data_IF_941491783317
#
_entry.id   IF_941491783317
#
_cell.length_a   1.000
_cell.length_b   1.000
_cell.length_c   1.000
_cell.angle_alpha   90.00
_cell.angle_beta   90.00
_cell.angle_gamma   90.00
#
_symmetry.space_group_name_H-M   'P 1'
#
loop_
_entity.id
_entity.type
_entity.pdbx_description
1 polymer ?
#
# COMPACT_ATOMS: atom_id res chain seq x y z
N UNK A 1 -19.85 34.75 -29.50
CA UNK A 1 -21.57 33.88 -29.67
C UNK A 1 -20.42 32.92 -28.30
N UNK A 2 -20.59 33.16 -27.29
CA UNK A 2 -22.10 32.96 -26.10
C UNK A 2 -22.02 31.48 -25.82
N UNK A 3 -21.81 30.74 -24.49
CA UNK A 3 -22.38 30.50 -23.87
C UNK A 3 -22.77 29.23 -23.82
N UNK A 4 -22.43 28.02 -23.00
CA UNK A 4 -22.29 28.09 -21.24
C UNK A 4 -21.34 27.33 -20.51
N UNK A 5 -20.77 27.49 -19.29
CA UNK A 5 -20.34 26.72 -18.20
C UNK A 5 -21.09 26.48 -17.17
N UNK A 6 -21.29 25.48 -16.91
CA UNK A 6 -22.43 24.96 -15.65
C UNK A 6 -21.87 25.46 -14.33
N UNK A 7 -21.84 26.56 -13.79
CA UNK A 7 -21.50 26.57 -11.93
C UNK A 7 -22.45 26.01 -11.24
N UNK A 8 -21.71 25.12 -10.39
CA UNK A 8 -21.83 25.19 -8.73
C UNK A 8 -22.48 26.04 -8.27
N UNK A 9 -23.54 25.77 -7.50
CA UNK A 9 -23.78 26.60 -6.43
C UNK A 9 -23.13 26.53 -4.74
N UNK A 10 -22.63 27.36 -4.39
CA UNK A 10 -21.78 27.15 -3.36
C UNK A 10 -22.85 27.79 -2.56
N UNK A 11 -23.28 27.28 -1.36
CA UNK A 11 -24.68 27.94 -0.55
C UNK A 11 -23.52 29.21 1.20
N UNK A 12 -23.61 30.14 0.94
CA UNK A 12 -23.12 30.75 1.92
C UNK A 12 -23.60 30.74 3.18
N UNK A 13 -22.58 30.60 3.78
CA UNK A 13 -23.33 30.67 5.40
C UNK A 13 -22.57 32.47 5.84
N UNK A 14 -23.17 33.37 6.36
CA UNK A 14 -23.44 34.69 6.72
C UNK A 14 -22.99 34.72 8.09
N UNK A 15 -22.18 35.22 8.97
CA UNK A 15 -21.60 35.63 10.25
C UNK A 15 -22.67 36.87 10.44
N UNK A 16 -23.02 36.82 12.40
CA UNK A 16 -23.30 38.04 12.33
C UNK A 16 -22.64 37.84 13.67
N UNK A 17 -22.00 38.80 14.06
CA UNK A 17 -21.22 39.13 15.09
C UNK A 17 -21.93 39.35 16.43
N UNK A 18 -21.76 39.17 17.65
CA UNK A 18 -21.85 39.81 19.21
C UNK A 18 -21.41 41.00 19.17
N UNK A 19 -22.25 42.35 19.81
CA UNK A 19 -22.20 43.22 20.14
C UNK A 19 -23.33 43.19 21.38
N UNK A 20 -23.43 43.25 22.93
CA UNK A 20 -22.47 43.70 23.99
C UNK A 20 -23.62 45.15 24.39
N UNK A 21 -23.44 45.21 25.44
CA UNK A 21 -23.93 46.30 26.83
C UNK A 21 -25.37 46.51 26.55
N UNK A 22 -25.34 46.54 27.74
CA UNK A 22 -25.76 47.57 29.02
C UNK A 22 -27.18 48.23 29.67
N UNK A 23 -27.48 48.49 30.27
CA UNK A 23 -28.71 49.41 31.34
C UNK A 23 -30.28 49.18 30.79
N UNK A 24 -30.61 48.90 32.00
CA UNK A 24 -31.16 49.43 33.30
C UNK A 24 -31.73 50.82 32.93
N UNK A 25 -33.09 50.87 33.07
CA UNK A 25 -33.78 52.00 33.10
C UNK A 25 -35.10 51.65 33.85
N UNK A 26 -35.02 51.88 35.71
CA UNK A 26 -36.51 51.91 36.21
C UNK A 26 -37.12 53.29 36.01
N UNK A 27 -38.78 52.92 35.85
CA UNK A 27 -39.29 53.91 36.68
C UNK A 27 -40.87 53.57 36.64
N UNK A 28 -41.89 53.61 37.46
CA UNK A 28 -43.35 54.25 38.13
C UNK A 28 -44.35 53.98 37.02
N UNK A 29 -45.45 53.71 37.36
CA UNK A 29 -46.99 54.59 37.58
C UNK A 29 -47.90 53.55 37.90
N UNK A 30 -48.31 53.88 39.28
CA UNK A 30 -49.50 54.90 39.68
C UNK A 30 -50.61 53.90 39.34
N UNK A 31 -51.64 53.07 40.60
CA UNK A 31 -53.24 53.09 40.91
C UNK A 31 -53.19 52.33 42.15
N UNK A 32 -53.60 53.15 42.81
CA UNK A 32 -54.72 53.32 43.96
C UNK A 32 -55.84 52.44 44.62
N UNK A 33 -56.40 52.42 45.55
CA UNK A 33 -56.76 51.36 46.84
C UNK A 33 -58.30 50.83 46.56
N UNK A 34 -58.31 49.79 47.25
CA UNK A 34 -59.45 49.41 48.30
C UNK A 34 -60.81 49.74 47.83
N UNK A 35 -61.55 48.08 47.63
CA UNK A 35 -62.75 48.07 48.64
C UNK A 35 -64.04 46.58 47.88
N UNK A 36 -63.99 45.66 48.41
CA UNK A 36 -64.20 45.08 49.74
C UNK A 36 -64.22 43.65 49.73
N UNK A 37 -65.12 42.88 50.62
CA UNK A 37 -64.70 41.44 51.17
C UNK A 37 -65.95 40.71 50.03
N UNK A 38 -65.86 39.87 49.67
CA UNK A 38 -66.87 38.74 49.29
C UNK A 38 -66.56 37.02 50.15
N UNK A 39 -67.21 36.66 51.00
CA UNK A 39 -67.05 35.19 51.48
C UNK A 39 -67.79 34.45 51.01
N UNK A 40 -67.16 33.11 50.33
CA UNK A 40 -68.22 32.07 50.15
C UNK A 40 -67.26 31.30 49.17
N UNK A 41 -67.25 29.85 50.47
CA UNK A 41 -66.65 28.27 49.88
C UNK A 41 -65.54 28.17 49.02
N UNK A 42 -64.79 27.41 48.95
CA UNK A 42 -64.82 25.98 49.90
C UNK A 42 -63.36 25.36 50.16
N UNK A 43 -62.69 25.10 50.90
CA UNK A 43 -61.41 23.94 51.16
C UNK A 43 -60.36 23.82 50.21
N UNK A 44 -59.51 24.24 50.19
CA UNK A 44 -58.59 24.16 49.85
C UNK A 44 -57.31 23.86 51.05
N UNK A 45 -57.28 21.84 51.19
CA UNK A 45 -56.25 20.99 52.38
C UNK A 45 -54.67 22.18 53.07
N UNK A 46 -54.66 22.67 53.85
CA UNK A 46 -53.18 23.32 54.14
C UNK A 46 -52.50 22.20 54.74
N UNK A 47 -51.52 21.70 53.48
CA UNK A 47 -50.72 20.81 54.12
C UNK A 47 -49.17 21.46 54.74
N UNK A 48 -49.10 21.39 56.42
CA UNK A 48 -48.79 22.38 57.20
C UNK A 48 -47.49 21.45 56.71
N UNK A 49 -45.96 21.53 56.49
CA UNK A 49 -44.82 22.25 56.54
C UNK A 49 -43.61 21.97 55.91
N UNK A 50 -43.28 23.10 55.63
CA UNK A 50 -41.76 23.31 55.41
C UNK A 50 -41.37 23.58 53.77
N UNK A 51 -40.86 24.71 53.80
CA UNK A 51 -40.16 24.83 52.53
C UNK A 51 -40.89 25.22 50.90
N UNK A 52 -40.65 26.53 50.44
CA UNK A 52 -40.49 26.91 49.09
C UNK A 52 -39.58 26.13 48.26
N UNK A 53 -40.21 24.88 47.48
CA UNK A 53 -39.41 24.51 46.75
C UNK A 53 -39.56 25.16 45.83
N UNK A 54 -38.89 26.22 45.52
CA UNK A 54 -38.61 26.87 44.39
C UNK A 54 -38.45 26.39 43.33
N UNK A 55 -39.16 25.66 42.48
CA UNK A 55 -38.86 24.73 41.27
C UNK A 55 -38.19 25.84 40.33
N UNK A 56 -36.73 26.33 40.24
CA UNK A 56 -36.18 27.00 39.28
C UNK A 56 -35.77 26.34 38.25
N UNK A 57 -36.12 26.81 37.20
CA UNK A 57 -36.33 26.12 35.90
C UNK A 57 -35.05 26.27 35.19
N UNK A 58 -34.33 25.23 35.59
CA UNK A 58 -32.75 25.35 35.10
C UNK A 58 -32.38 25.23 33.20
N UNK A 59 -32.12 25.76 32.65
CA UNK A 59 -31.92 26.64 31.40
C UNK A 59 -31.92 24.88 30.49
N UNK A 60 -32.77 24.61 30.27
CA UNK A 60 -32.76 24.02 28.08
C UNK A 60 -32.05 22.75 28.57
N UNK A 61 -32.79 21.70 28.72
CA UNK A 61 -31.92 20.35 28.76
C UNK A 61 -31.89 19.98 27.30
N UNK A 62 -30.76 19.86 25.88
CA UNK A 62 -31.04 19.30 24.79
C UNK A 62 -30.19 19.40 24.03
N UNK A 63 -29.24 20.22 23.98
CA UNK A 63 -28.16 20.29 23.11
C UNK A 63 -27.37 19.04 22.98
N UNK A 64 -27.81 17.89 22.43
CA UNK A 64 -26.69 16.84 21.79
C UNK A 64 -25.27 17.33 21.39
N UNK A 65 -24.66 16.89 21.37
CA UNK A 65 -23.12 17.51 20.83
C UNK A 65 -23.61 16.57 20.05
N UNK A 66 -23.68 17.08 18.36
CA UNK A 66 -23.53 16.81 17.45
C UNK A 66 -22.24 17.55 16.54
N UNK A 67 -21.30 16.76 16.01
CA UNK A 67 -20.21 17.01 14.96
C UNK A 67 -18.84 15.83 15.05
N UNK A 68 -19.26 14.57 14.78
CA UNK A 68 -17.98 13.99 15.01
C UNK A 68 -17.60 13.61 13.50
N UNK A 69 -16.75 15.15 12.89
CA UNK A 69 -16.27 15.07 11.60
C UNK A 69 -14.95 14.71 11.85
N UNK A 70 -14.72 13.41 12.23
CA UNK A 70 -13.53 12.37 12.65
C UNK A 70 -12.93 11.54 10.91
N UNK A 71 -12.20 12.00 10.54
CA UNK A 71 -11.76 11.71 9.08
C UNK A 71 -10.26 11.82 9.21
N UNK A 72 -9.88 10.49 9.08
CA UNK A 72 -8.24 10.59 8.59
C UNK A 72 -7.96 10.35 7.40
N UNK A 73 -6.48 11.46 7.20
CA UNK A 73 -6.38 11.50 5.42
C UNK A 73 -6.20 10.32 4.97
N UNK A 74 -6.38 10.26 3.46
CA UNK A 74 -5.92 8.87 2.83
C UNK A 74 -4.55 8.40 2.60
N UNK A 75 -3.97 7.30 2.93
CA UNK A 75 -2.47 7.18 3.36
C UNK A 75 -1.99 6.68 2.05
N UNK A 76 -2.87 7.05 0.86
CA UNK A 76 -1.92 6.57 -1.13
C UNK A 76 -1.24 5.40 -0.50
N UNK A 77 -2.04 4.07 -0.51
CA UNK A 77 -1.96 2.88 -0.87
C UNK A 77 -2.13 2.38 -2.36
N UNK A 78 -1.63 1.25 -2.45
CA UNK A 78 -2.12 0.93 -3.93
C UNK A 78 -0.37 0.92 -4.94
N UNK A 79 -0.76 0.41 -6.01
CA UNK A 79 0.16 0.03 -7.35
C UNK A 79 0.95 1.94 -7.40
N UNK A 80 2.25 1.82 -7.56
CA UNK A 80 3.37 2.70 -7.81
C UNK A 80 3.42 2.39 -9.12
N UNK A 81 4.30 1.24 -9.11
CA UNK A 81 4.26 0.51 -10.88
C UNK A 81 3.73 -0.50 -11.63
N UNK A 82 3.48 -0.27 -12.66
CA UNK A 82 3.02 -0.79 -13.45
C UNK A 82 3.29 -2.57 -14.08
N UNK A 83 2.24 -3.24 -14.78
CA UNK A 83 2.64 -3.95 -15.30
C UNK A 83 3.63 -3.86 -16.41
N UNK A 84 5.12 -4.28 -17.02
CA UNK A 84 5.71 -4.17 -18.34
C UNK A 84 6.62 -2.71 -18.06
N UNK A 85 6.67 -2.16 -16.93
CA UNK A 85 7.41 -0.81 -16.67
C UNK A 85 8.69 -1.33 -15.81
N UNK A 86 9.44 -0.46 -16.33
CA UNK A 86 11.08 -0.67 -16.16
C UNK A 86 11.51 0.16 -14.73
N UNK A 87 11.57 -0.98 -13.67
CA UNK A 87 12.33 -0.39 -12.17
C UNK A 87 13.93 -0.39 -12.29
N UNK A 88 14.02 0.53 -10.93
CA UNK A 88 15.34 0.27 -10.54
C UNK A 88 15.26 -0.49 -9.05
N UNK A 89 16.79 -1.15 -8.64
CA UNK A 89 16.92 -1.68 -7.22
C UNK A 89 16.53 -0.52 -6.25
N UNK A 90 15.53 -0.93 -5.22
CA UNK A 90 15.05 -0.12 -3.87
C UNK A 90 13.77 0.22 -4.99
N UNK A 91 13.22 0.51 -5.51
CA UNK A 91 12.12 1.62 -6.17
C UNK A 91 10.94 0.77 -5.75
N UNK A 92 9.30 1.08 -5.22
CA UNK A 92 8.47 0.78 -4.29
C UNK A 92 7.59 0.56 -5.55
N UNK A 93 6.84 -1.05 -5.49
CA UNK A 93 6.25 -1.45 -6.85
C UNK A 93 4.45 -1.11 -5.98
N UNK A 94 4.40 -1.95 -4.81
CA UNK A 94 3.28 -1.34 -4.34
C UNK A 94 3.04 -1.36 -2.66
N UNK A 95 2.53 -0.24 -2.41
CA UNK A 95 2.20 0.13 -0.46
C UNK A 95 0.98 -0.80 -0.45
N UNK A 96 1.00 -1.96 0.68
CA UNK A 96 -0.30 -1.78 0.62
C UNK A 96 -0.65 -2.20 2.62
N UNK A 97 -1.43 -2.52 3.03
CA UNK A 97 -1.86 -2.95 4.46
C UNK A 97 -2.17 -4.41 4.19
N UNK A 98 -1.37 -5.22 5.28
CA UNK A 98 -1.25 -6.78 4.80
C UNK A 98 -0.65 -7.46 3.33
N UNK A 99 -0.71 -8.23 3.34
CA UNK A 99 -0.05 -8.79 1.87
C UNK A 99 -1.51 -9.34 1.14
N UNK A 100 -2.10 -8.37 0.19
CA UNK A 100 -2.70 -8.67 -0.77
C UNK A 100 -1.93 -9.19 -1.90
N UNK A 101 -0.93 -8.61 -2.44
CA UNK A 101 0.27 -9.36 -3.12
C UNK A 101 1.42 -9.72 -2.35
N UNK A 102 1.97 -11.05 -3.08
CA UNK A 102 3.34 -11.26 -2.13
C UNK A 102 4.49 -11.07 -2.98
N UNK A 103 5.73 -11.47 -2.47
CA UNK A 103 6.53 -10.86 -3.04
C UNK A 103 7.29 -11.87 -3.69
N UNK A 104 7.48 -11.79 -5.21
CA UNK A 104 7.76 -12.89 -5.96
C UNK A 104 9.89 -13.20 -6.73
N UNK A 105 9.93 -13.57 -7.84
CA UNK A 105 11.51 -12.88 -8.18
C UNK A 105 11.67 -11.90 -8.21
N UNK A 106 12.67 -11.72 -7.48
CA UNK A 106 13.43 -10.52 -7.59
C UNK A 106 12.89 -9.04 -6.84
N UNK A 107 12.08 -9.38 -5.96
CA UNK A 107 11.05 -8.52 -5.11
C UNK A 107 10.99 -8.73 -3.97
N UNK A 108 11.30 -7.69 -2.59
CA UNK A 108 11.65 -8.27 -1.12
C UNK A 108 10.37 -7.33 -0.69
N UNK A 109 9.86 -7.81 0.62
CA UNK A 109 8.93 -7.18 1.26
C UNK A 109 8.94 -6.59 2.33
N UNK A 110 9.13 -4.89 2.68
CA UNK A 110 9.12 -4.36 3.53
C UNK A 110 8.67 -4.56 5.00
N UNK A 111 8.48 -4.21 5.98
CA UNK A 111 8.29 -4.06 7.43
C UNK A 111 6.60 -3.86 7.47
N UNK A 112 6.25 -2.87 6.35
CA UNK A 112 4.70 -2.78 6.11
C UNK A 112 4.33 -3.53 5.38
N UNK A 113 4.71 -4.41 4.72
CA UNK A 113 4.65 -5.17 3.64
C UNK A 113 4.31 -4.77 2.21
N UNK A 114 5.52 -3.59 2.20
CA UNK A 114 5.61 -2.88 1.27
C UNK A 114 6.27 -3.46 0.07
N UNK A 115 6.16 -3.82 -1.07
CA UNK A 115 6.89 -4.31 -2.00
C UNK A 115 7.90 -3.67 -3.05
N UNK A 116 9.15 -4.25 -2.95
CA UNK A 116 10.19 -3.25 -3.57
C UNK A 116 11.25 -3.54 -4.54
N UNK A 117 11.91 -3.82 -5.62
CA UNK A 117 12.57 -3.99 -6.57
C UNK A 117 14.00 -4.20 -6.18
N UNK A 118 14.31 -5.57 -6.12
CA UNK A 118 15.50 -5.92 -5.33
C UNK A 118 16.45 -5.87 -6.83
N UNK A 119 16.21 -5.94 -7.85
CA UNK A 119 17.28 -5.67 -9.00
C UNK A 119 16.26 -4.50 -10.12
N UNK A 120 17.11 -3.79 -11.21
CA UNK A 120 16.50 -3.71 -12.14
C UNK A 120 15.82 -4.42 -12.91
N UNK A 121 14.85 -3.91 -13.68
CA UNK A 121 14.12 -5.10 -14.54
C UNK A 121 12.60 -4.58 -14.48
N UNK A 122 12.16 -5.73 -15.33
CA UNK A 122 10.21 -4.87 -15.72
C UNK A 122 9.73 -5.98 -14.70
N UNK A 123 8.54 -4.64 -14.42
CA UNK A 123 7.60 -5.31 -13.58
C UNK A 123 6.49 -6.68 -13.83
N UNK A 124 6.00 -7.26 -13.60
CA UNK A 124 4.89 -8.26 -13.24
C UNK A 124 4.06 -8.99 -12.10
N UNK A 125 2.41 -8.92 -12.68
CA UNK A 125 1.75 -8.87 -11.77
C UNK A 125 1.39 -11.05 -12.34
N UNK A 126 1.43 -11.68 -11.58
CA UNK A 126 0.73 -12.94 -12.22
C UNK A 126 0.28 -14.00 -11.09
N UNK A 127 -0.44 -14.76 -11.16
CA UNK A 127 -0.87 -15.49 -10.36
C UNK A 127 0.20 -16.99 -10.62
N UNK A 128 0.24 -17.96 -9.34
CA UNK A 128 0.72 -19.23 -9.78
C UNK A 128 0.11 -19.97 -10.11
N UNK A 129 0.60 -20.80 -11.20
CA UNK A 129 -0.04 -22.10 -11.60
C UNK A 129 -1.01 -22.62 -11.04
N UNK A 130 -1.86 -22.94 -11.22
CA UNK A 130 -2.37 -24.29 -9.99
C UNK A 130 -1.27 -25.16 -10.60
N UNK A 131 -0.55 -26.04 -10.01
CA UNK A 131 0.05 -26.82 -9.93
C UNK A 131 -1.03 -27.85 -9.97
N UNK A 132 -0.42 -28.68 -11.19
CA UNK A 132 -0.81 -29.96 -11.18
C UNK A 132 0.01 -30.73 -10.12
N UNK A 133 -0.45 -31.61 -9.09
CA UNK A 133 0.28 -31.87 -8.12
C UNK A 133 1.68 -32.65 -8.38
N UNK A 134 2.61 -32.34 -7.45
CA UNK A 134 4.10 -32.03 -7.57
C UNK A 134 4.09 -33.40 -7.82
N UNK A 135 4.17 -34.42 -8.76
CA UNK A 135 4.52 -35.89 -9.27
C UNK A 135 4.79 -35.68 -10.51
N UNK A 136 6.65 -36.77 -10.61
CA UNK A 136 6.89 -36.67 -11.83
C UNK A 136 8.23 -35.68 -12.00
N UNK A 137 9.04 -35.56 -11.54
CA UNK A 137 10.50 -35.65 -11.73
C UNK A 137 10.59 -36.24 -13.34
N UNK A 138 10.52 -35.65 -14.46
CA UNK A 138 11.04 -36.33 -15.02
C UNK A 138 12.58 -36.47 -15.56
N UNK A 139 13.30 -37.81 -15.06
CA UNK A 139 14.46 -38.05 -15.79
C UNK A 139 14.62 -37.41 -17.02
N UNK A 140 15.11 -36.62 -17.50
CA UNK A 140 16.10 -36.17 -18.79
C UNK A 140 17.06 -37.81 -19.18
N UNK A 141 16.50 -38.30 -19.73
CA UNK A 141 17.55 -39.50 -20.10
C UNK A 141 17.38 -38.84 -22.01
N UNK A 142 18.71 -38.04 -22.06
CA UNK A 142 18.83 -38.33 -23.66
C UNK A 142 20.57 -37.63 -23.52
N UNK A 143 21.92 -38.71 -23.71
CA UNK A 143 22.39 -38.43 -24.76
C UNK A 143 23.43 -39.64 -24.50
N UNK A 144 23.72 -40.90 -25.17
CA UNK A 144 24.36 -41.67 -25.51
C UNK A 144 25.68 -40.63 -26.51
N UNK A 145 26.90 -40.69 -26.17
CA UNK A 145 27.50 -41.15 -27.14
C UNK A 145 28.56 -43.06 -26.46
N UNK A 146 28.98 -43.10 -28.09
CA UNK A 146 29.59 -44.46 -27.80
C UNK A 146 31.12 -44.04 -27.62
N UNK A 147 31.54 -45.38 -27.14
CA UNK A 147 33.10 -46.00 -27.44
C UNK A 147 34.50 -44.71 -27.04
N UNK A 148 35.31 -46.11 -26.61
CA UNK A 148 36.14 -46.05 -26.36
C UNK A 148 37.63 -45.05 -26.54
N UNK A 149 37.99 -44.97 -25.73
CA UNK A 149 39.75 -45.33 -25.57
C UNK A 149 40.31 -45.04 -23.85
N UNK A 150 41.17 -45.95 -23.07
CA UNK A 150 42.42 -45.85 -22.01
C UNK A 150 43.18 -45.16 -22.21
N UNK A 151 43.52 -44.83 -20.57
CA UNK A 151 44.29 -43.98 -20.04
C UNK A 151 45.50 -43.93 -20.11
N UNK A 152 46.05 -42.37 -20.61
CA UNK A 152 47.85 -42.08 -19.73
C UNK A 152 48.54 -40.97 -19.04
N UNK A 153 49.20 -40.92 -18.76
CA UNK A 153 50.05 -40.21 -17.33
C UNK A 153 50.13 -39.07 -18.41
N UNK A 154 49.97 -37.46 -17.35
CA UNK A 154 51.03 -36.77 -16.81
C UNK A 154 50.35 -35.93 -15.92
N UNK A 155 50.51 -35.98 -14.52
CA UNK A 155 50.03 -34.99 -13.40
C UNK A 155 50.58 -33.45 -13.60
N UNK A 156 49.94 -32.91 -14.33
CA UNK A 156 50.38 -31.46 -14.00
C UNK A 156 49.15 -31.18 -13.13
N UNK A 157 49.28 -30.88 -11.99
CA UNK A 157 48.44 -30.40 -11.45
C UNK A 157 47.04 -29.66 -12.09
N UNK A 158 45.82 -30.59 -12.79
CA UNK A 158 44.64 -29.63 -12.99
C UNK A 158 44.14 -29.78 -12.00
N UNK A 159 43.62 -28.25 -11.84
CA UNK A 159 42.55 -27.73 -10.91
C UNK A 159 41.44 -28.13 -10.78
N UNK A 160 40.79 -28.75 -9.86
CA UNK A 160 39.53 -30.06 -9.85
C UNK A 160 38.22 -29.06 -10.58
N UNK A 161 38.14 -28.79 -11.88
CA UNK A 161 37.05 -27.97 -12.34
C UNK A 161 36.08 -27.98 -11.84
N UNK A 162 35.55 -26.56 -10.93
CA UNK A 162 34.62 -26.26 -10.13
C UNK A 162 32.99 -26.62 -10.80
N UNK A 163 32.15 -27.69 -10.77
CA UNK A 163 31.18 -28.18 -10.64
C UNK A 163 30.06 -27.44 -10.93
N UNK A 164 29.54 -26.80 -11.82
CA UNK A 164 28.76 -25.83 -11.98
C UNK A 164 27.57 -25.63 -11.00
N UNK A 165 27.47 -25.09 -10.05
CA UNK A 165 26.28 -25.20 -9.36
C UNK A 165 25.00 -24.69 -9.85
N UNK A 166 23.76 -25.56 -10.34
CA UNK A 166 22.92 -24.99 -10.92
C UNK A 166 21.80 -24.71 -10.33
N UNK A 167 21.52 -23.36 -9.88
CA UNK A 167 20.29 -22.69 -9.02
C UNK A 167 18.92 -22.77 -10.57
N UNK A 168 18.10 -23.56 -9.75
CA UNK A 168 17.01 -23.74 -10.53
C UNK A 168 15.95 -22.30 -9.83
N UNK A 169 15.12 -22.31 -9.73
CA UNK A 169 13.53 -21.27 -9.47
C UNK A 169 12.87 -22.11 -8.74
N UNK A 170 12.83 -21.38 -7.25
CA UNK A 170 11.83 -21.90 -6.58
C UNK A 170 10.43 -22.37 -7.13
N UNK A 171 9.48 -23.30 -6.77
CA UNK A 171 8.30 -23.17 -6.68
C UNK A 171 7.62 -22.05 -5.38
N UNK A 172 6.72 -21.35 -7.20
CA UNK A 172 5.95 -20.15 -6.02
C UNK A 172 4.55 -20.71 -6.11
N UNK A 173 4.76 -22.34 -5.00
CA UNK A 173 3.61 -22.96 -4.37
C UNK A 173 3.62 -22.40 -3.23
N UNK A 174 2.73 -21.22 -2.92
CA UNK A 174 1.68 -21.04 -1.61
C UNK A 174 0.51 -21.58 -1.60
N UNK A 175 0.47 -23.05 -1.35
CA UNK A 175 -0.97 -23.41 -0.43
C UNK A 175 -1.01 -22.57 0.60
N UNK A 176 -2.58 -21.67 0.22
CA UNK A 176 -3.11 -21.03 1.66
C UNK A 176 -3.22 -21.50 3.23
N UNK A 177 -2.92 -20.90 3.97
CA UNK A 177 -3.06 -21.34 5.28
C UNK A 177 -4.79 -22.43 5.46
N UNK A 178 -5.11 -22.90 6.03
CA UNK A 178 -6.20 -23.35 5.57
C UNK A 178 -7.65 -23.07 6.24
N UNK A 179 -7.04 -21.92 7.37
CA UNK A 179 -8.23 -21.44 7.71
C UNK A 179 -8.36 -19.47 7.06
N UNK A 180 -7.72 -19.89 6.13
CA UNK A 180 -7.51 -18.57 5.01
C UNK A 180 -8.66 -18.92 3.72
N UNK A 181 -9.81 -18.11 4.10
CA UNK A 181 -10.94 -18.11 2.54
C UNK A 181 -10.27 -18.13 1.50
N UNK A 182 -8.97 -17.47 1.20
CA UNK A 182 -8.41 -17.06 -0.10
C UNK A 182 -7.64 -18.91 -0.91
N UNK A 183 -8.30 -18.70 -1.73
CA UNK A 183 -7.94 -20.15 -2.21
C UNK A 183 -6.59 -20.06 -3.15
N UNK A 184 -5.90 -18.92 -3.61
CA UNK A 184 -4.63 -18.54 -3.95
C UNK A 184 -3.93 -17.29 -3.68
N UNK A 185 -3.09 -17.65 -3.99
CA UNK A 185 -2.10 -16.21 -3.55
C UNK A 185 -1.42 -14.93 -5.06
N UNK A 186 -1.57 -14.16 -4.51
CA UNK A 186 -0.55 -13.18 -5.96
C UNK A 186 0.33 -12.73 -5.84
N UNK A 187 0.91 -12.57 -6.47
CA UNK A 187 2.52 -12.33 -6.40
C UNK A 187 2.91 -11.52 -7.65
N UNK A 188 4.61 -10.40 -7.33
CA UNK A 188 4.88 -9.28 -7.71
C UNK A 188 6.07 -9.80 -7.84
N UNK A 189 6.63 -10.00 -9.10
CA UNK A 189 8.08 -10.19 -9.74
C UNK A 189 8.56 -9.32 -10.59
N UNK A 190 9.81 -9.20 -10.30
CA UNK A 190 10.54 -8.08 -11.35
C UNK A 190 11.62 -8.99 -12.71
N UNK A 191 11.27 -9.27 -13.81
CA UNK A 191 12.23 -9.94 -14.61
C UNK A 191 13.27 -9.15 -15.03
N UNK A 192 14.14 -9.85 -15.69
CA UNK A 192 15.37 -9.02 -16.24
C UNK A 192 15.03 -8.30 -17.87
N UNK A 193 14.12 -9.15 -18.72
CA UNK A 193 14.59 -8.64 -19.80
C UNK A 193 12.38 -8.64 -20.38
N UNK A 194 12.11 -7.51 -20.47
CA UNK A 194 10.60 -6.76 -20.73
C UNK A 194 9.47 -8.52 -21.33
N UNK A 195 10.24 -9.40 -22.10
CA UNK A 195 9.15 -10.51 -22.72
C UNK A 195 9.51 -12.20 -21.94
N UNK A 196 9.47 -11.33 -20.75
CA UNK A 196 9.47 -12.89 -19.54
C UNK A 196 8.30 -13.40 -19.19
N UNK A 197 7.57 -13.92 -19.31
CA UNK A 197 7.10 -14.65 -18.79
C UNK A 197 6.99 -15.04 -17.38
N UNK A 198 5.29 -14.88 -16.16
CA UNK A 198 5.87 -15.15 -14.90
C UNK A 198 4.12 -16.31 -14.88
N UNK A 199 4.21 -17.34 -14.13
CA UNK A 199 5.15 -17.52 -13.54
C UNK A 199 6.49 -18.66 -14.34
N UNK A 200 7.11 -18.95 -13.84
CA UNK A 200 8.13 -19.35 -14.95
C UNK A 200 8.25 -21.11 -14.28
N UNK A 201 8.46 -22.02 -15.58
CA UNK A 201 8.40 -23.42 -15.62
C UNK A 201 9.17 -24.09 -14.85
N UNK A 202 8.81 -24.76 -14.17
CA UNK A 202 9.58 -25.70 -12.84
C UNK A 202 11.41 -26.49 -13.89
N UNK A 203 12.59 -26.24 -13.11
CA UNK A 203 13.49 -27.21 -13.56
C UNK A 203 14.53 -26.22 -14.63
N UNK A 204 13.59 -24.97 -15.27
CA UNK A 204 14.32 -24.06 -16.09
C UNK A 204 15.67 -23.13 -14.33
N UNK A 205 16.60 -22.83 -15.38
CA UNK A 205 17.90 -22.10 -14.85
C UNK A 205 17.10 -20.75 -14.77
N UNK A 206 17.59 -20.43 -13.22
CA UNK A 206 17.00 -19.13 -13.05
C UNK A 206 17.97 -17.94 -13.78
N UNK A 207 18.17 -17.10 -14.14
CA UNK A 207 18.00 -15.73 -15.13
C UNK A 207 18.29 -15.03 -13.83
N UNK A 208 19.65 -14.43 -13.79
CA UNK A 208 20.43 -13.90 -12.76
C UNK A 208 21.31 -12.90 -13.95
N UNK A 209 21.64 -11.77 -13.21
CA UNK A 209 22.54 -10.55 -13.89
C UNK A 209 23.69 -10.44 -12.85
N UNK A 210 24.91 -10.30 -13.84
CA UNK A 210 25.75 -10.24 -12.80
C UNK A 210 25.97 -8.27 -13.56
N UNK A 211 25.90 -7.63 -12.39
CA UNK A 211 25.81 -6.15 -12.57
C UNK A 211 27.60 -5.49 -12.38
N UNK A 212 28.42 -6.55 -12.09
CA UNK A 212 29.83 -6.12 -12.17
C UNK A 212 30.63 -6.01 -13.50
N UNK A 213 31.79 -5.24 -13.51
CA UNK A 213 32.43 -5.44 -14.48
C UNK A 213 33.85 -5.27 -14.31
N UNK A 214 34.10 -6.14 -14.95
CA UNK A 214 35.59 -6.62 -14.97
C UNK A 214 36.87 -5.39 -15.69
N UNK A 215 37.40 -4.93 -14.78
CA UNK A 215 38.20 -3.47 -15.06
C UNK A 215 39.18 -3.93 -16.02
N UNK A 216 40.12 -5.12 -15.87
CA UNK A 216 40.85 -5.11 -16.74
C UNK A 216 40.38 -5.66 -18.29
N UNK A 217 39.23 -5.87 -18.61
CA UNK A 217 38.76 -6.27 -19.86
C UNK A 217 38.35 -4.58 -20.36
N UNK A 218 38.02 -3.69 -19.89
CA UNK A 218 37.12 -2.51 -19.78
C UNK A 218 38.65 -2.00 -20.13
N UNK A 219 39.62 -2.00 -19.46
CA UNK A 219 41.16 -0.83 -19.98
C UNK A 219 41.44 -1.37 -21.68
N UNK A 220 41.80 -2.63 -21.20
CA UNK A 220 41.74 -3.75 -22.88
C UNK A 220 40.93 -2.89 -24.12
N UNK A 221 39.29 -2.97 -24.22
CA UNK A 221 38.58 -2.26 -24.65
C UNK A 221 38.65 -0.55 -24.95
N UNK A 222 39.10 -0.10 -23.74
CA UNK A 222 39.56 1.44 -23.87
C UNK A 222 40.68 1.97 -24.56
N UNK A 223 41.66 0.80 -24.28
CA UNK A 223 42.73 0.91 -24.94
C UNK A 223 42.59 0.65 -26.97
N UNK A 224 41.62 -0.05 -26.98
CA UNK A 224 41.22 -0.79 -28.47
C UNK A 224 40.42 0.52 -29.09
N UNK A 225 39.76 0.94 -28.63
CA UNK A 225 39.17 2.31 -29.06
C UNK A 225 39.78 3.28 -29.14
N UNK A 226 40.94 3.61 -28.56
CA UNK A 226 42.08 4.68 -28.72
C UNK A 226 42.78 4.69 -30.07
N UNK A 227 43.28 3.39 -30.41
CA UNK A 227 43.84 3.01 -31.34
C UNK A 227 43.30 2.99 -32.65
N UNK A 228 41.89 2.51 -33.00
CA UNK A 228 41.17 2.82 -33.93
C UNK A 228 41.12 4.46 -34.21
N UNK A 229 40.69 5.17 -33.50
CA UNK A 229 40.21 6.25 -33.61
C UNK A 229 41.52 6.97 -33.75
N UNK A 230 42.70 6.71 -33.60
CA UNK A 230 44.17 7.39 -33.96
C UNK A 230 44.39 6.88 -35.12
N UNK A 231 44.47 5.39 -35.27
CA UNK A 231 44.19 4.88 -37.25
C UNK A 231 43.55 5.59 -38.22
N UNK A 232 42.05 6.27 -37.37
CA UNK A 232 41.02 6.89 -38.51
C UNK A 232 41.60 8.25 -38.51
N UNK A 233 42.51 8.82 -38.12
CA UNK A 233 42.84 10.36 -38.14
C UNK A 233 43.60 10.37 -38.79
N UNK A 234 44.49 9.63 -39.33
CA UNK A 234 45.65 9.57 -40.24
C UNK A 234 45.36 9.36 -41.85
#
# INVERSE_FOLDING_TARGET
MSLLATLRPQLLRTAAATTGSTASTSSLLVASPFYGPSPSSSVLPSFAFGGSVQTRNSTKRGGGSTKNNRNSAGRRLGVKRHSGQYVQAGEIIYRQRGTSWHAGPNVAMGRDHTLFATSSGYVHFFYPNPATPATSFSTATTTTPSSSSSPSSTSTGALPALAQKTYVAPDLVTVPHPSSKKQTRRYVGVSLVPDAAFPRPQGEKRQRKFEKIDINDLNKQIKAVRLHNAEAAL
#
